data_IF_539171769084
#
_entry.id   IF_539171769084
#
_cell.length_a   1.000
_cell.length_b   1.000
_cell.length_c   1.000
_cell.angle_alpha   90.00
_cell.angle_beta   90.00
_cell.angle_gamma   90.00
#
_symmetry.space_group_name_H-M   'P 1'
#
loop_
_entity.id
_entity.type
_entity.pdbx_description
1 polymer ?
#
# COMPACT_ATOMS: atom_id res chain seq x y z
N UNK A 1 32.05 -2.63 7.57
CA UNK A 1 30.78 -3.44 7.46
C UNK A 1 30.30 -2.32 5.86
N UNK A 2 29.89 -3.21 4.84
CA UNK A 2 29.62 -2.15 3.98
C UNK A 2 27.98 -1.72 3.38
N UNK A 3 27.85 -0.59 3.73
CA UNK A 3 26.40 0.14 3.58
C UNK A 3 25.73 -0.42 2.55
N UNK A 4 24.79 -1.32 2.79
CA UNK A 4 24.20 -1.76 1.62
C UNK A 4 23.37 -0.77 1.04
N UNK A 5 23.49 0.11 0.14
CA UNK A 5 23.02 0.89 -0.86
C UNK A 5 21.24 0.23 -1.25
N UNK A 6 20.37 0.47 -1.41
CA UNK A 6 18.84 0.32 -1.39
C UNK A 6 17.70 1.81 -0.94
N UNK A 7 17.18 1.30 -2.13
CA UNK A 7 15.95 2.19 -1.93
C UNK A 7 15.11 1.96 -1.22
N UNK A 8 14.98 3.44 -0.17
CA UNK A 8 14.06 3.16 1.09
C UNK A 8 12.74 3.00 1.01
N UNK A 9 12.22 3.88 -0.47
CA UNK A 9 10.74 3.70 -0.49
C UNK A 9 10.50 3.43 -1.98
N UNK A 10 9.49 2.53 -2.35
CA UNK A 10 9.19 2.36 -3.57
C UNK A 10 7.79 2.82 -3.91
N UNK A 11 7.48 3.96 -4.83
CA UNK A 11 6.28 4.18 -5.04
C UNK A 11 6.48 4.17 -6.72
N UNK A 12 5.69 3.62 -7.78
CA UNK A 12 5.48 4.07 -9.07
C UNK A 12 5.77 5.53 -9.46
N UNK A 13 7.04 5.58 -9.54
CA UNK A 13 7.03 7.42 -10.40
C UNK A 13 8.59 7.45 -11.21
N UNK A 14 8.11 8.04 -12.45
CA UNK A 14 9.15 8.05 -13.26
C UNK A 14 10.14 9.20 -13.64
N UNK A 15 11.49 9.37 -14.16
CA UNK A 15 12.16 10.49 -14.25
C UNK A 15 12.49 11.02 -13.29
N UNK A 16 14.39 10.59 -13.46
CA UNK A 16 15.42 10.88 -12.86
C UNK A 16 16.06 11.98 -13.65
N UNK A 17 16.34 13.33 -13.71
CA UNK A 17 16.83 14.06 -14.00
C UNK A 17 18.02 14.56 -12.92
N UNK A 18 19.56 14.36 -13.49
CA UNK A 18 20.61 14.36 -12.25
C UNK A 18 21.12 15.89 -12.87
N UNK A 19 20.93 16.44 -11.18
CA UNK A 19 22.03 17.30 -10.93
C UNK A 19 22.12 17.86 -9.08
N UNK A 20 20.80 17.34 -8.77
CA UNK A 20 21.81 17.88 -7.18
C UNK A 20 21.55 16.03 -6.21
N UNK A 21 22.11 15.45 -5.92
CA UNK A 21 22.76 14.08 -5.02
C UNK A 21 21.66 14.73 -3.49
N UNK A 22 20.60 14.34 -3.59
CA UNK A 22 19.95 13.97 -2.43
C UNK A 22 19.34 13.12 -2.03
N UNK A 23 18.67 12.76 -0.92
CA UNK A 23 17.35 11.30 -0.85
C UNK A 23 16.17 11.83 -0.74
N UNK A 24 15.28 11.32 -0.95
CA UNK A 24 14.16 11.18 -1.02
C UNK A 24 13.74 10.33 0.03
N UNK A 25 12.60 10.28 1.27
CA UNK A 25 11.62 9.56 1.55
C UNK A 25 10.53 9.03 0.67
N UNK A 26 9.79 9.85 0.68
CA UNK A 26 8.40 9.54 0.21
C UNK A 26 8.15 10.34 -0.98
N UNK A 27 7.82 9.93 -2.04
CA UNK A 27 7.05 10.46 -3.48
C UNK A 27 5.62 9.70 -3.73
N UNK A 28 4.78 10.31 -3.61
CA UNK A 28 3.51 9.75 -3.86
C UNK A 28 2.37 10.95 -5.46
N UNK A 29 2.32 10.16 -6.10
CA UNK A 29 1.63 11.09 -7.35
C UNK A 29 0.31 11.08 -7.10
N UNK A 30 -0.27 12.52 -7.73
CA UNK A 30 -2.11 12.60 -7.65
C UNK A 30 -2.22 11.31 -9.07
N UNK A 31 -2.74 10.32 -8.88
CA UNK A 31 -3.04 9.64 -10.13
C UNK A 31 -2.28 9.89 -10.95
N UNK A 32 -2.74 10.53 -12.39
CA UNK A 32 -2.35 10.26 -13.31
C UNK A 32 -1.99 11.93 -13.90
N UNK A 33 -1.33 12.91 -12.96
CA UNK A 33 -1.35 14.30 -13.10
C UNK A 33 0.12 14.48 -13.02
N UNK A 34 0.58 15.49 -13.27
CA UNK A 34 1.90 16.22 -12.82
C UNK A 34 2.29 16.68 -11.31
N UNK A 35 1.78 16.90 -10.58
CA UNK A 35 1.46 16.98 -9.05
C UNK A 35 1.85 15.71 -8.32
N UNK A 36 3.06 15.85 -7.45
CA UNK A 36 3.82 15.22 -6.40
C UNK A 36 4.06 15.88 -5.15
N UNK A 37 4.13 14.73 -4.04
CA UNK A 37 4.39 14.92 -2.86
C UNK A 37 5.58 14.26 -2.51
N UNK A 38 6.46 15.41 -2.00
CA UNK A 38 7.71 15.12 -1.72
C UNK A 38 7.93 15.16 -0.19
N UNK A 39 8.74 14.09 0.75
CA UNK A 39 8.90 14.07 1.58
C UNK A 39 10.72 13.93 1.80
N UNK A 40 11.77 15.09 2.59
CA UNK A 40 13.09 14.18 2.21
C UNK A 40 13.27 13.39 3.77
N UNK A 41 14.46 12.63 3.34
CA UNK A 41 14.75 11.86 4.66
C UNK A 41 15.42 10.54 3.65
N UNK A 42 16.64 10.24 4.46
CA UNK A 42 17.56 9.10 4.15
C UNK A 42 18.71 9.66 4.58
N UNK A 43 19.71 9.22 3.97
CA UNK A 43 21.02 9.55 4.31
C UNK A 43 21.70 11.05 4.57
N UNK A 44 21.57 11.70 3.00
CA UNK A 44 21.49 12.63 2.50
C UNK A 44 20.08 13.59 2.45
N UNK A 45 19.17 13.89 3.18
CA UNK A 45 17.95 14.46 2.77
C UNK A 45 17.92 15.87 2.15
N UNK A 46 17.78 15.57 0.99
CA UNK A 46 17.36 17.12 0.00
C UNK A 46 16.22 17.81 0.70
N UNK A 47 15.14 17.44 1.37
CA UNK A 47 14.37 18.69 2.03
C UNK A 47 13.96 17.55 3.26
N UNK A 48 13.29 18.47 4.36
CA UNK A 48 13.14 18.29 5.50
C UNK A 48 12.13 16.93 5.46
N UNK A 49 12.15 16.46 6.75
CA UNK A 49 11.09 15.03 7.05
C UNK A 49 10.11 15.42 7.36
N UNK A 50 10.13 16.69 7.96
CA UNK A 50 8.93 17.36 8.65
C UNK A 50 8.13 17.99 7.72
N UNK A 51 8.74 18.25 6.58
CA UNK A 51 7.45 18.95 5.86
C UNK A 51 7.37 17.90 4.11
N UNK A 52 6.25 18.59 3.90
CA UNK A 52 5.47 17.52 2.75
C UNK A 52 5.86 18.96 1.51
N UNK A 53 6.70 18.61 0.21
CA UNK A 53 6.48 19.43 -0.78
C UNK A 53 5.58 18.50 -1.59
N UNK A 54 4.81 19.72 -2.19
CA UNK A 54 3.72 19.69 -3.60
C UNK A 54 4.73 20.25 -4.78
N UNK A 55 5.19 19.32 -5.46
CA UNK A 55 5.68 19.50 -6.73
C UNK A 55 5.24 19.19 -8.14
N UNK A 56 4.98 20.46 -8.89
CA UNK A 56 4.46 20.23 -9.98
C UNK A 56 5.96 20.43 -11.49
N UNK A 57 5.32 18.85 -11.86
CA UNK A 57 6.17 18.60 -12.98
C UNK A 57 5.91 19.19 -14.15
N UNK A 58 5.19 19.72 -14.57
CA UNK A 58 4.28 20.18 -16.12
C UNK A 58 4.91 21.89 -15.71
N UNK A 59 5.34 22.21 -14.80
CA UNK A 59 5.91 23.67 -15.34
C UNK A 59 7.21 23.62 -15.55
N UNK A 60 7.20 24.39 -17.15
CA UNK A 60 8.40 24.83 -17.26
C UNK A 60 8.67 26.42 -17.47
N UNK A 61 9.61 25.97 -16.35
CA UNK A 61 10.70 27.33 -15.46
C UNK A 61 12.11 26.86 -15.13
N UNK A 62 12.57 28.19 -15.21
CA UNK A 62 14.01 28.05 -15.69
C UNK A 62 14.80 27.87 -14.22
N UNK A 63 14.24 27.86 -13.08
CA UNK A 63 14.63 26.99 -11.95
C UNK A 63 14.09 26.00 -11.60
N UNK A 64 14.86 24.83 -11.12
CA UNK A 64 13.99 23.69 -10.51
C UNK A 64 13.46 24.38 -9.46
N UNK A 65 13.18 24.90 -8.51
CA UNK A 65 12.62 25.48 -7.44
C UNK A 65 11.31 25.76 -7.95
N UNK A 66 11.19 26.86 -8.87
CA UNK A 66 10.05 27.36 -9.24
C UNK A 66 8.68 25.98 -9.65
N UNK A 67 8.70 24.94 -9.55
CA UNK A 67 7.96 23.67 -9.72
C UNK A 67 7.34 23.45 -8.22
N UNK A 68 7.73 24.13 -7.43
CA UNK A 68 7.30 24.17 -6.01
C UNK A 68 6.33 25.09 -5.64
N UNK A 69 5.48 24.72 -5.23
CA UNK A 69 3.94 25.01 -5.87
C UNK A 69 3.15 25.20 -4.28
N UNK A 70 3.25 24.23 -3.44
CA UNK A 70 2.99 24.12 -1.87
C UNK A 70 4.26 23.33 -1.11
N UNK A 71 3.79 23.97 0.86
CA UNK A 71 4.50 23.01 1.63
C UNK A 71 3.75 23.25 2.40
N UNK A 72 3.72 21.81 3.20
CA UNK A 72 2.82 21.80 4.61
C UNK A 72 3.89 21.17 5.61
N UNK A 73 4.31 22.04 6.50
CA UNK A 73 5.46 21.48 7.46
C UNK A 73 4.67 21.27 8.96
N UNK A 74 5.69 20.29 9.34
CA UNK A 74 5.03 19.74 10.74
C UNK A 74 5.70 19.70 12.59
N UNK A 75 5.21 18.94 12.88
CA UNK A 75 6.34 19.29 14.18
C UNK A 75 7.15 17.82 14.19
N UNK A 76 6.50 17.08 13.75
CA UNK A 76 7.24 15.72 13.75
C UNK A 76 7.33 14.89 12.23
N UNK A 77 8.48 13.53 11.89
CA UNK A 77 8.61 13.49 10.88
C UNK A 77 7.04 13.22 10.23
N UNK A 78 6.93 12.85 8.69
CA UNK A 78 6.39 12.62 7.89
C UNK A 78 6.50 11.12 7.55
N UNK A 79 5.14 10.11 7.59
CA UNK A 79 5.35 8.75 7.50
C UNK A 79 5.11 8.46 6.05
N UNK A 80 3.78 9.06 5.72
CA UNK A 80 2.98 8.64 4.80
C UNK A 80 1.99 10.20 3.80
N UNK A 81 2.16 10.08 2.71
CA UNK A 81 1.16 10.74 2.30
C UNK A 81 -0.17 10.30 1.35
N UNK A 82 -1.19 10.20 1.52
CA UNK A 82 -2.08 10.09 0.43
C UNK A 82 -3.14 11.10 -0.39
N UNK A 83 -2.73 11.16 -1.83
CA UNK A 83 -3.62 12.72 -2.53
C UNK A 83 -4.59 12.18 -2.92
N UNK A 84 -5.87 12.78 -2.93
CA UNK A 84 -6.87 12.39 -3.70
C UNK A 84 -7.08 14.20 -4.55
N UNK A 85 -7.76 14.13 -5.46
CA UNK A 85 -8.20 15.32 -6.08
C UNK A 85 -8.61 16.44 -5.53
N UNK A 86 -9.44 16.29 -4.09
CA UNK A 86 -10.18 17.33 -3.43
C UNK A 86 -9.31 17.42 -1.94
N UNK A 87 -8.14 16.42 -1.88
CA UNK A 87 -8.04 16.46 -0.01
C UNK A 87 -6.65 15.53 -0.01
N UNK A 88 -5.83 16.13 0.55
CA UNK A 88 -4.27 15.81 1.26
C UNK A 88 -4.21 15.05 2.17
N UNK A 89 -3.76 13.64 2.57
CA UNK A 89 -3.68 13.18 3.83
C UNK A 89 -2.16 13.41 4.40
N UNK A 90 -1.59 13.51 5.38
CA UNK A 90 -0.81 13.44 6.09
C UNK A 90 -0.69 12.79 6.97
N UNK A 91 0.25 11.67 7.08
CA UNK A 91 0.52 10.78 8.71
C UNK A 91 1.52 10.97 9.36
N UNK A 92 1.29 11.17 10.27
CA UNK A 92 2.78 11.14 11.44
C UNK A 92 2.24 10.31 12.11
N UNK A 93 3.48 9.62 13.01
CA UNK A 93 3.34 8.39 14.12
C UNK A 93 1.94 8.42 14.55
N UNK A 94 1.78 9.34 14.87
CA UNK A 94 0.78 9.45 16.05
C UNK A 94 -0.95 10.72 15.92
N UNK A 95 -0.68 10.93 14.43
CA UNK A 95 -1.45 12.03 14.28
C UNK A 95 -1.91 11.77 12.66
N UNK A 96 -3.17 12.32 11.94
CA UNK A 96 -3.32 12.24 10.84
C UNK A 96 -4.02 13.63 10.78
N UNK A 97 -3.48 13.90 10.01
CA UNK A 97 -4.44 15.51 8.91
C UNK A 97 -4.82 15.52 7.80
N UNK A 98 -5.54 16.08 7.65
CA UNK A 98 -6.58 16.12 6.40
C UNK A 98 -6.83 17.57 5.79
N UNK A 99 -6.31 18.04 5.06
CA UNK A 99 -6.22 19.30 4.14
C UNK A 99 -7.25 18.88 2.82
N UNK A 100 -8.03 20.47 2.53
CA UNK A 100 -8.47 20.34 1.37
C UNK A 100 -6.75 20.64 0.26
N UNK A 101 -7.21 20.32 -1.02
CA UNK A 101 -6.18 20.12 -2.13
C UNK A 101 -6.93 20.33 -3.34
N UNK A 102 -6.55 21.10 -4.33
CA UNK A 102 -4.94 21.56 -4.11
C UNK A 102 -4.98 23.19 -3.88
N UNK A 103 -5.59 23.78 -4.46
CA UNK A 103 -6.01 25.00 -4.30
C UNK A 103 -6.37 25.84 -2.69
N UNK A 104 -5.84 26.53 -2.14
CA UNK A 104 -5.82 27.17 -0.83
C UNK A 104 -5.94 26.16 0.32
N UNK A 105 -4.88 25.22 0.48
CA UNK A 105 -5.39 24.74 1.80
C UNK A 105 -6.27 24.47 3.05
N UNK A 106 -6.43 24.23 3.34
CA UNK A 106 -7.69 24.19 4.55
C UNK A 106 -7.62 23.32 5.32
N UNK A 107 -6.84 23.00 6.90
CA UNK A 107 -7.13 21.88 7.44
C UNK A 107 -8.67 21.67 7.41
N UNK A 108 -9.27 20.33 7.19
CA UNK A 108 -10.48 20.01 7.65
C UNK A 108 -10.44 18.72 9.18
N UNK A 109 -10.05 18.22 8.81
CA UNK A 109 -10.11 16.98 10.04
C UNK A 109 -8.57 16.70 10.25
N UNK A 110 -8.44 16.09 11.98
CA UNK A 110 -7.35 16.02 12.55
C UNK A 110 -7.80 14.55 13.01
N UNK A 111 -6.95 13.81 13.57
CA UNK A 111 -6.95 12.46 14.32
C UNK A 111 -5.81 11.70 14.63
N UNK A 112 -6.09 12.16 16.30
CA UNK A 112 -5.27 11.12 17.30
C UNK A 112 -5.04 9.66 16.81
N UNK A 113 -4.24 9.20 16.42
CA UNK A 113 -4.01 7.82 16.29
C UNK A 113 -2.64 7.39 17.63
N UNK A 114 -3.23 5.65 17.56
CA UNK A 114 -2.31 5.24 18.53
C UNK A 114 -1.30 5.60 17.71
N UNK A 115 0.37 4.78 18.45
CA UNK A 115 1.74 4.92 17.43
C UNK A 115 1.74 4.04 16.20
N UNK A 116 2.13 4.37 15.06
CA UNK A 116 1.75 4.25 13.57
C UNK A 116 3.11 4.68 13.08
N UNK A 117 3.85 3.74 13.62
CA UNK A 117 5.32 3.76 13.00
C UNK A 117 5.63 3.69 11.06
N UNK A 118 4.41 2.89 10.71
CA UNK A 118 4.98 2.37 9.45
C UNK A 118 3.80 3.47 9.02
N UNK A 119 3.77 4.50 9.09
CA UNK A 119 2.24 5.58 8.47
C UNK A 119 1.25 4.62 8.04
N UNK A 120 0.51 3.45 8.00
CA UNK A 120 -0.52 2.75 7.89
C UNK A 120 -1.59 3.73 7.52
N UNK A 121 -2.26 4.05 5.92
CA UNK A 121 -3.32 5.13 5.73
C UNK A 121 -3.60 4.41 4.71
N UNK A 122 -4.81 3.99 4.28
CA UNK A 122 -5.41 4.22 2.95
C UNK A 122 -6.74 5.39 2.63
N UNK A 123 -6.93 5.71 1.71
CA UNK A 123 -7.59 6.82 1.13
C UNK A 123 -8.21 5.91 0.16
N UNK A 124 -9.42 6.03 0.18
CA UNK A 124 -11.08 5.94 -1.13
C UNK A 124 -10.12 6.73 -2.04
N UNK A 125 -9.48 5.70 -3.59
CA UNK A 125 -9.82 6.52 -4.73
C UNK A 125 -10.76 7.03 -5.60
N UNK A 126 -11.84 6.36 -5.28
CA UNK A 126 -12.74 6.95 -5.86
C UNK A 126 -13.33 8.27 -5.57
N UNK A 127 -14.24 8.87 -6.42
CA UNK A 127 -15.03 10.15 -6.22
C UNK A 127 -16.45 10.17 -5.81
N UNK A 128 -16.87 9.22 -6.06
CA UNK A 128 -18.17 8.88 -5.18
C UNK A 128 -18.40 8.48 -3.70
N UNK A 129 -16.82 8.08 -2.70
CA UNK A 129 -16.24 7.64 -1.89
C UNK A 129 -15.39 8.44 -1.16
N UNK A 130 -15.42 8.94 -0.30
CA UNK A 130 -14.29 9.44 1.17
C UNK A 130 -14.15 8.68 1.91
N UNK A 131 -13.74 7.62 1.96
CA UNK A 131 -13.25 6.75 2.69
C UNK A 131 -11.57 6.64 3.19
N UNK A 132 -11.38 7.33 4.10
CA UNK A 132 -10.14 7.08 4.92
C UNK A 132 -10.08 6.00 6.19
N UNK A 133 -8.99 4.89 5.89
CA UNK A 133 -8.57 4.05 6.94
C UNK A 133 -7.43 3.50 7.43
N UNK A 134 -7.70 3.42 8.90
CA UNK A 134 -6.14 3.60 9.16
C UNK A 134 -6.16 2.65 10.80
N UNK A 135 -4.93 2.03 11.29
CA UNK A 135 -5.08 1.40 12.35
C UNK A 135 -5.87 1.66 13.60
N UNK A 136 -6.84 1.27 14.30
CA UNK A 136 -7.35 1.50 15.66
C UNK A 136 -6.57 1.84 16.85
N UNK A 137 -7.28 2.34 17.80
CA UNK A 137 -6.77 2.59 18.88
C UNK A 137 -6.34 0.89 19.64
N UNK A 138 -7.37 0.64 19.34
CA UNK A 138 -7.23 -1.37 20.13
C UNK A 138 -6.12 -1.99 19.10
N UNK A 139 -5.11 -2.87 19.45
CA UNK A 139 -4.59 -3.50 18.52
C UNK A 139 -5.24 -4.68 17.68
N UNK A 140 -4.88 -4.49 16.66
CA UNK A 140 -5.58 -5.52 15.68
C UNK A 140 -6.91 -4.34 14.82
N UNK A 141 -7.63 -3.74 15.12
CA UNK A 141 -8.66 -2.42 15.10
C UNK A 141 -8.20 -1.92 13.94
N UNK A 142 -9.17 -1.47 12.87
CA UNK A 142 -9.01 -0.37 11.75
C UNK A 142 -10.07 0.39 12.52
N UNK A 143 -10.14 1.49 12.01
CA UNK A 143 -10.87 2.90 12.03
C UNK A 143 -11.26 3.68 10.48
N UNK A 144 -12.49 3.34 10.27
CA UNK A 144 -13.07 3.90 9.20
C UNK A 144 -13.57 4.81 9.03
N UNK A 145 -13.04 6.41 8.27
CA UNK A 145 -13.85 7.51 8.44
C UNK A 145 -14.23 8.10 7.06
N UNK A 146 -15.90 8.19 7.10
CA UNK A 146 -15.97 9.07 6.01
C UNK A 146 -15.99 10.90 6.04
N UNK A 147 -14.75 11.08 4.92
CA UNK A 147 -14.99 12.20 4.92
C UNK A 147 -15.40 12.98 4.49
N UNK A 148 -16.63 12.53 3.36
CA UNK A 148 -17.42 13.46 3.02
C UNK A 148 -18.55 14.82 3.45
N UNK A 149 -18.51 14.39 4.76
CA UNK A 149 -19.57 15.69 5.71
C UNK A 149 -17.80 16.41 6.23
N UNK A 150 -17.22 17.33 5.32
CA UNK A 150 -16.36 17.78 5.90
C UNK A 150 -16.80 19.46 6.31
N UNK A 151 -17.48 19.74 7.13
CA UNK A 151 -17.35 21.19 7.92
C UNK A 151 -16.19 20.96 8.74
N UNK A 152 -15.59 21.87 8.55
CA UNK A 152 -14.42 22.26 9.49
C UNK A 152 -15.07 22.26 10.97
N UNK A 153 -14.19 21.62 12.25
CA UNK A 153 -14.91 21.64 13.35
C UNK A 153 -16.03 20.54 13.48
N UNK A 154 -16.41 19.74 12.31
CA UNK A 154 -17.71 18.58 12.44
C UNK A 154 -16.88 17.12 13.17
N UNK A 155 -16.84 16.54 14.00
CA UNK A 155 -16.33 15.67 14.38
C UNK A 155 -16.95 14.16 13.52
N UNK A 156 -16.44 13.59 12.85
CA UNK A 156 -17.11 12.72 12.07
C UNK A 156 -16.47 11.48 12.93
N UNK A 157 -17.27 10.75 13.43
CA UNK A 157 -17.23 9.34 14.65
C UNK A 157 -16.38 8.48 13.11
N UNK A 158 -15.61 7.73 14.16
CA UNK A 158 -14.67 6.60 13.34
C UNK A 158 -15.88 5.79 13.47
N UNK A 159 -16.10 4.31 12.58
CA UNK A 159 -16.39 3.04 12.60
C UNK A 159 -15.21 2.41 12.92
N UNK A 160 -15.06 1.35 13.52
CA UNK A 160 -14.29 0.72 14.50
C UNK A 160 -14.81 -1.37 13.70
N UNK A 161 -13.88 -1.98 13.36
CA UNK A 161 -13.44 -3.20 13.00
C UNK A 161 -12.52 -3.34 13.70
N UNK A 162 -12.81 -4.64 14.63
CA UNK A 162 -11.83 -5.52 14.85
C UNK A 162 -11.61 -6.49 14.05
N UNK A 163 -10.21 -6.08 13.61
CA UNK A 163 -10.01 -7.63 12.17
C UNK A 163 -9.12 -8.10 12.93
N UNK A 164 -8.15 -8.44 13.71
CA UNK A 164 -7.25 -9.04 13.90
C UNK A 164 -6.59 -9.11 15.69
N UNK A 165 -6.33 -9.99 16.06
CA UNK A 165 -5.98 -10.19 17.59
C UNK A 165 -4.47 -9.36 18.09
N UNK A 166 -3.55 -9.46 17.05
CA UNK A 166 -2.72 -8.67 16.95
C UNK A 166 -2.36 -7.19 16.10
N UNK A 167 -1.47 -6.17 16.53
CA UNK A 167 -1.49 -4.53 15.64
C UNK A 167 -1.63 -5.17 14.40
N UNK A 168 -1.74 -4.28 13.72
CA UNK A 168 -2.48 -4.29 12.03
C UNK A 168 -0.52 -4.09 11.30
N UNK A 169 -0.46 -4.83 10.64
CA UNK A 169 0.86 -4.26 9.94
C UNK A 169 0.97 -4.19 8.32
N UNK A 170 -0.18 -4.45 7.41
CA UNK A 170 -0.58 -4.33 6.39
C UNK A 170 -2.04 -3.56 6.07
N UNK A 171 -2.33 -3.31 5.02
CA UNK A 171 -3.97 -2.56 4.49
C UNK A 171 -3.65 -2.06 2.83
N UNK A 172 -5.26 -2.75 2.65
CA UNK A 172 -5.44 -2.09 1.10
C UNK A 172 -6.64 -1.50 1.45
N UNK A 173 -7.45 -0.65 0.38
CA UNK A 173 -8.58 -0.33 0.11
C UNK A 173 -8.90 -0.55 -1.33
N UNK A 174 -9.91 -1.46 -2.02
CA UNK A 174 -10.33 -1.48 -3.50
C UNK A 174 -10.41 -0.24 -3.79
N UNK A 175 -10.55 -0.21 -5.13
CA UNK A 175 -11.15 0.95 -5.99
C UNK A 175 -12.02 1.89 -5.82
N UNK A 176 -13.41 1.20 -5.87
CA UNK A 176 -14.91 1.67 -4.91
C UNK A 176 -14.53 2.21 -3.86
N UNK A 177 -14.03 1.72 -2.91
CA UNK A 177 -13.98 1.45 -1.44
C UNK A 177 -14.87 1.02 -0.76
N UNK A 178 -15.44 -0.11 -1.21
CA UNK A 178 -16.77 -1.06 -0.68
C UNK A 178 -15.66 -2.47 0.30
N UNK A 179 -14.26 -2.38 -0.16
CA UNK A 179 -13.64 -3.94 0.66
C UNK A 179 -12.32 -3.54 1.09
N UNK A 180 -12.05 -3.45 2.67
CA UNK A 180 -11.01 -2.98 2.72
C UNK A 180 -9.94 -4.32 3.34
N UNK A 181 -8.52 -4.84 3.02
CA UNK A 181 -7.88 -5.95 3.01
C UNK A 181 -6.99 -5.26 4.15
N UNK A 182 -6.92 -6.14 5.42
CA UNK A 182 -5.75 -6.14 6.26
C UNK A 182 -5.16 -7.39 6.69
N UNK A 183 -3.95 -6.91 7.24
CA UNK A 183 -2.84 -8.17 7.96
C UNK A 183 -2.83 -7.84 9.04
N UNK A 184 -2.39 -8.72 10.21
CA UNK A 184 -1.22 -8.65 11.46
C UNK A 184 0.25 -8.70 11.26
N UNK A 185 1.06 -8.46 12.43
CA UNK A 185 1.88 -8.47 12.47
C UNK A 185 2.45 -10.08 12.38
N UNK A 186 1.96 -10.84 12.80
CA UNK A 186 1.79 -12.70 12.45
C UNK A 186 1.56 -12.74 11.10
N UNK A 187 0.96 -12.10 10.21
CA UNK A 187 1.04 -12.02 8.45
C UNK A 187 0.43 -13.18 8.05
N UNK A 188 0.22 -14.55 9.05
CA UNK A 188 -0.32 -15.29 8.15
C UNK A 188 -1.49 -15.46 7.32
N UNK A 189 -2.54 -14.43 8.17
CA UNK A 189 -3.85 -13.89 7.66
C UNK A 189 -4.08 -12.41 6.52
N UNK A 190 -4.81 -12.71 5.67
CA UNK A 190 -5.20 -11.54 5.55
C UNK A 190 -7.06 -11.61 5.62
N UNK A 191 -7.19 -10.52 5.66
CA UNK A 191 -8.82 -10.13 6.15
C UNK A 191 -9.54 -9.27 5.23
N UNK A 192 -10.75 -9.60 5.00
CA UNK A 192 -11.55 -8.59 4.16
C UNK A 192 -12.42 -8.50 4.54
N UNK A 193 -12.91 -7.10 4.57
CA UNK A 193 -13.96 -6.74 5.42
C UNK A 193 -14.56 -5.81 4.22
N UNK A 194 -15.98 -5.76 4.07
CA UNK A 194 -17.28 -4.95 3.91
C UNK A 194 -17.13 -3.51 4.41
N UNK A 195 -16.72 -2.28 3.64
CA UNK A 195 -16.62 -0.73 4.68
C UNK A 195 -17.88 -0.33 5.16
N UNK A 196 -19.13 -1.01 4.54
CA UNK A 196 -20.02 -0.55 4.78
C UNK A 196 -20.95 -0.98 6.17
N UNK A 197 -20.91 -2.77 5.90
CA UNK A 197 -21.83 -3.27 6.75
C UNK A 197 -20.89 -3.96 7.82
N UNK A 198 -19.21 -3.46 7.68
CA UNK A 198 -18.09 -4.37 8.77
C UNK A 198 -18.08 -5.32 8.67
N UNK A 199 -18.78 -5.89 8.14
CA UNK A 199 -18.94 -7.79 8.49
C UNK A 199 -17.76 -7.89 7.33
N UNK A 200 -16.80 -9.41 8.20
CA UNK A 200 -16.02 -9.72 7.42
C UNK A 200 -16.50 -10.80 6.09
N UNK A 201 -15.88 -10.38 5.10
CA UNK A 201 -16.08 -11.01 3.62
C UNK A 201 -15.78 -12.06 3.28
N UNK A 202 -14.17 -12.49 3.75
CA UNK A 202 -13.15 -13.93 3.25
C UNK A 202 -12.04 -13.92 4.52
N UNK A 203 -11.52 -14.89 4.30
CA UNK A 203 -10.41 -15.15 5.36
C UNK A 203 -9.46 -15.61 4.08
N UNK A 204 -7.89 -14.44 3.97
CA UNK A 204 -7.34 -15.74 3.41
C UNK A 204 -6.05 -16.19 3.84
N UNK A 205 -5.39 -16.90 3.53
CA UNK A 205 -4.31 -17.45 4.08
C UNK A 205 -2.90 -17.44 3.05
N UNK A 206 -2.17 -16.54 3.90
CA UNK A 206 -0.70 -16.46 3.43
C UNK A 206 0.04 -17.56 3.46
N UNK A 207 0.30 -18.39 4.57
CA UNK A 207 1.04 -19.18 4.72
C UNK A 207 0.54 -19.61 6.58
N UNK A 208 1.20 -20.60 7.26
CA UNK A 208 1.54 -21.09 8.13
C UNK A 208 2.10 -20.49 9.54
N UNK A 209 3.30 -20.28 8.57
CA UNK A 209 4.40 -19.67 9.66
C UNK A 209 4.18 -17.93 9.69
N UNK A 210 5.04 -17.24 10.30
CA UNK A 210 4.88 -15.40 10.47
C UNK A 210 5.41 -15.14 9.37
N UNK A 211 5.37 -14.11 8.89
CA UNK A 211 5.79 -13.41 8.02
C UNK A 211 5.88 -11.71 8.12
N UNK A 212 6.24 -11.10 7.75
CA UNK A 212 6.42 -9.51 7.86
C UNK A 212 6.01 -9.20 6.34
N UNK A 213 4.16 -8.80 5.75
CA UNK A 213 4.38 -8.38 5.33
C UNK A 213 4.14 -7.10 4.18
N UNK A 214 4.84 -6.99 3.09
CA UNK A 214 5.28 -5.78 2.95
C UNK A 214 3.92 -4.65 2.26
N UNK A 215 2.93 -5.36 0.80
CA UNK A 215 2.48 -5.44 0.61
C UNK A 215 1.30 -6.34 0.63
N UNK A 216 0.24 -5.52 0.42
CA UNK A 216 -1.33 -6.02 -0.15
C UNK A 216 -2.15 -4.60 -1.31
N UNK A 217 -2.42 -6.03 -2.30
CA UNK A 217 -3.08 -4.76 -3.38
C UNK A 217 -4.28 -6.11 -4.19
N UNK A 218 -5.44 -4.90 -4.27
CA UNK A 218 -6.42 -5.47 -5.22
C UNK A 218 -6.33 -5.06 -6.57
N UNK A 219 -6.51 -5.85 -7.67
CA UNK A 219 -6.80 -6.04 -8.55
C UNK A 219 -7.74 -4.62 -8.89
N UNK A 220 -7.93 -3.91 -9.95
CA UNK A 220 -8.45 -2.98 -10.74
C UNK A 220 -10.20 -2.76 -10.15
N UNK A 221 -10.07 -3.90 -10.99
CA UNK A 221 -11.98 -4.52 -10.81
C UNK A 221 -11.72 -5.15 -9.39
N UNK A 222 -10.96 -5.61 -8.56
CA UNK A 222 -11.36 -6.51 -7.10
C UNK A 222 -11.48 -7.66 -7.55
N UNK A 223 -11.04 -8.09 -8.55
CA UNK A 223 -11.30 -9.30 -8.80
C UNK A 223 -10.31 -10.16 -7.79
N UNK A 224 -9.31 -9.89 -7.86
CA UNK A 224 -8.09 -10.29 -7.19
C UNK A 224 -7.11 -9.65 -6.18
N UNK A 225 -6.56 -10.34 -5.37
CA UNK A 225 -5.69 -9.45 -4.51
C UNK A 225 -4.38 -10.40 -4.81
N UNK A 226 -3.40 -9.18 -4.25
CA UNK A 226 -1.87 -10.08 -4.24
C UNK A 226 -1.37 -9.54 -3.09
N UNK A 227 -0.37 -10.07 -2.37
CA UNK A 227 0.40 -9.90 -1.21
C UNK A 227 2.04 -10.58 -1.40
N UNK A 228 2.52 -9.47 -0.67
CA UNK A 228 4.21 -9.99 -0.72
C UNK A 228 4.48 -9.84 0.90
N UNK A 229 5.71 -10.53 1.20
CA UNK A 229 6.44 -10.98 2.95
C UNK A 229 7.76 -11.16 2.34
N UNK A 230 8.57 -11.18 3.31
CA UNK A 230 9.70 -11.46 3.50
C UNK A 230 10.32 -13.00 3.63
N UNK A 231 8.92 -13.53 3.28
CA UNK A 231 9.26 -15.00 2.70
C UNK A 231 9.81 -15.23 1.27
N UNK A 232 9.78 -13.94 0.78
CA UNK A 232 9.92 -14.10 -1.34
C UNK A 232 8.82 -14.81 -1.65
N UNK A 233 7.89 -15.12 -1.80
CA UNK A 233 6.45 -15.44 -2.26
C UNK A 233 5.56 -14.24 -2.26
N UNK A 234 5.31 -14.07 -3.67
CA UNK A 234 4.01 -13.14 -3.99
C UNK A 234 3.22 -13.83 -4.06
N UNK A 235 1.84 -13.94 -3.75
CA UNK A 235 0.66 -14.90 -3.23
C UNK A 235 -0.55 -13.81 -3.80
N UNK A 236 -1.25 -14.58 -5.00
CA UNK A 236 -2.22 -13.95 -5.76
C UNK A 236 -3.64 -15.09 -5.04
N UNK A 237 -4.52 -14.00 -4.64
CA UNK A 237 -5.73 -14.52 -4.28
C UNK A 237 -7.37 -14.42 -4.94
N UNK A 238 -8.11 -15.02 -5.79
CA UNK A 238 -9.14 -14.75 -6.28
C UNK A 238 -10.43 -14.17 -5.16
N UNK A 239 -10.89 -13.31 -5.71
CA UNK A 239 -11.87 -12.61 -4.83
C UNK A 239 -13.43 -12.82 -4.84
N UNK A 240 -13.48 -12.59 -6.64
CA UNK A 240 -15.03 -12.65 -7.07
C UNK A 240 -15.15 -13.90 -7.27
N UNK A 241 -14.51 -14.99 -7.88
CA UNK A 241 -14.57 -16.33 -7.98
C UNK A 241 -13.89 -17.40 -6.41
N UNK A 242 -14.28 -17.33 -5.59
CA UNK A 242 -13.17 -17.56 -4.90
C UNK A 242 -13.35 -18.98 -4.52
N UNK A 243 -14.28 -20.22 -5.44
CA UNK A 243 -13.68 -21.19 -5.61
C UNK A 243 -12.05 -21.59 -6.60
N UNK A 244 -11.73 -20.55 -7.11
CA UNK A 244 -10.47 -20.51 -7.81
C UNK A 244 -9.60 -20.83 -7.09
N UNK A 245 -9.29 -20.18 -6.05
CA UNK A 245 -9.18 -20.42 -4.65
C UNK A 245 -8.10 -22.05 -3.87
N UNK A 246 -7.21 -22.52 -3.86
CA UNK A 246 -6.80 -23.32 -3.21
C UNK A 246 -7.37 -23.66 -1.54
N UNK A 247 -8.20 -25.13 -1.41
CA UNK A 247 -8.04 -25.03 0.07
C UNK A 247 -7.75 -25.74 0.50
N UNK A 248 -7.58 -26.12 2.14
CA UNK A 248 -6.49 -27.39 3.26
C UNK A 248 -7.42 -28.50 2.37
N UNK A 249 -5.91 -29.63 2.18
CA UNK A 249 -6.42 -30.97 2.22
C UNK A 249 -7.13 -31.27 3.30
N UNK A 250 -7.26 -30.71 4.41
CA UNK A 250 -7.61 -31.36 5.90
C UNK A 250 -9.42 -30.72 5.51
N UNK A 251 -9.56 -29.83 4.45
CA UNK A 251 -10.94 -29.47 4.44
C UNK A 251 -11.74 -30.57 3.40
N UNK A 252 -11.14 -31.70 3.00
CA UNK A 252 -11.97 -32.74 2.51
C UNK A 252 -11.89 -33.33 3.98
N UNK A 253 -11.23 -33.85 4.83
CA UNK A 253 -12.19 -34.41 5.97
C UNK A 253 -12.81 -34.34 6.69
N UNK A 254 -13.59 -34.46 6.39
CA UNK A 254 -15.31 -33.86 7.28
C UNK A 254 -15.45 -33.80 8.42
N UNK A 255 -14.76 -33.66 9.38
CA UNK A 255 -15.34 -34.03 11.25
C UNK A 255 -13.53 -32.98 11.85
N UNK A 256 -13.51 -31.92 11.71
CA UNK A 256 -12.64 -31.52 12.54
C UNK A 256 -13.39 -29.99 13.86
N UNK A 257 -12.81 -30.64 14.74
CA UNK A 257 -13.10 -29.93 15.99
C UNK A 257 -12.33 -27.88 16.07
N UNK A 258 -13.13 -27.33 16.84
CA UNK A 258 -13.67 -25.88 16.40
C UNK A 258 -12.06 -25.31 16.24
N UNK A 259 -10.87 -25.36 16.77
CA UNK A 259 -9.63 -25.16 16.70
C UNK A 259 -9.17 -25.13 15.30
N UNK A 260 -8.97 -26.22 14.42
CA UNK A 260 -8.30 -26.62 13.43
C UNK A 260 -10.01 -26.39 12.65
N UNK A 261 -11.35 -25.86 12.67
CA UNK A 261 -12.49 -25.43 11.75
C UNK A 261 -11.54 -24.07 11.12
N UNK A 262 -11.47 -23.24 12.10
CA UNK A 262 -10.19 -21.64 11.66
C UNK A 262 -9.67 -21.93 10.24
N UNK A 263 -8.36 -23.34 10.22
CA UNK A 263 -7.70 -23.47 9.56
C UNK A 263 -8.17 -23.50 8.46
N UNK A 264 -9.50 -24.72 8.74
CA UNK A 264 -9.87 -25.49 7.31
C UNK A 264 -10.69 -24.03 6.35
N UNK A 265 -11.22 -23.39 6.90
CA UNK A 265 -12.13 -22.33 6.55
C UNK A 265 -11.28 -21.62 5.68
N UNK A 266 -9.82 -21.19 6.17
CA UNK A 266 -9.68 -19.97 5.13
C UNK A 266 -9.01 -20.04 4.07
N UNK A 267 -8.62 -19.83 2.86
CA UNK A 267 -8.64 -20.48 1.22
C UNK A 267 -7.08 -19.82 1.05
N UNK A 268 -6.44 -20.97 0.39
CA UNK A 268 -5.28 -20.35 -0.12
C UNK A 268 -4.72 -19.95 -1.09
N UNK A 269 -3.97 -19.16 -1.55
CA UNK A 269 -3.81 -18.44 -3.14
C UNK A 269 -3.94 -19.26 -4.49
N UNK A 270 -4.82 -18.52 -5.45
CA UNK A 270 -4.97 -19.33 -6.39
C UNK A 270 -3.32 -19.67 -7.02
N UNK A 271 -2.78 -18.68 -7.07
CA UNK A 271 -1.26 -18.85 -7.87
C UNK A 271 -0.08 -18.14 -6.55
N UNK A 272 1.17 -18.17 -7.27
CA UNK A 272 1.93 -17.41 -6.66
C UNK A 272 3.05 -17.58 -7.40
N UNK A 273 4.00 -16.60 -7.14
CA UNK A 273 5.48 -16.95 -7.75
C UNK A 273 6.95 -16.54 -6.69
N UNK A 274 8.12 -16.46 -6.37
CA UNK A 274 9.12 -15.79 -6.08
C UNK A 274 9.72 -15.44 -6.39
N UNK A 275 10.37 -13.79 -5.56
CA UNK A 275 11.61 -13.07 -5.59
C UNK A 275 12.37 -13.49 -5.35
N UNK A 276 13.35 -12.80 -4.93
CA UNK A 276 14.45 -13.17 -4.37
C UNK A 276 13.88 -12.78 -2.65
N UNK A 277 14.38 -13.80 -1.91
CA UNK A 277 13.83 -14.26 -0.20
C UNK A 277 14.56 -12.86 0.22
N UNK A 278 15.39 -12.71 0.11
CA UNK A 278 16.02 -11.59 0.96
C UNK A 278 15.78 -9.66 0.78
N UNK A 279 14.64 -9.80 -0.47
CA UNK A 279 14.66 -8.16 -1.11
C UNK A 279 13.35 -8.29 -0.55
N UNK A 280 13.12 -7.09 0.22
CA UNK A 280 11.42 -6.12 0.25
C UNK A 280 10.86 -5.90 -1.02
N UNK A 281 10.03 -6.32 -1.49
CA UNK A 281 9.17 -5.52 -2.76
C UNK A 281 7.64 -5.43 -2.42
N UNK A 282 6.73 -4.59 -2.80
CA UNK A 282 5.54 -3.89 -3.41
C UNK A 282 5.28 -4.65 -4.82
N UNK A 283 3.91 -5.59 -4.51
CA UNK A 283 3.23 -5.93 -5.64
C UNK A 283 2.02 -5.11 -6.18
N UNK A 284 1.47 -5.20 -7.25
CA UNK A 284 0.31 -4.69 -8.06
C UNK A 284 0.45 -5.29 -9.24
N UNK A 285 -1.08 -5.36 -9.81
CA UNK A 285 -1.67 -5.73 -10.73
C UNK A 285 -1.43 -4.97 -12.35
N UNK A 286 -1.15 -5.48 -13.30
CA UNK A 286 -0.74 -4.86 -14.60
C UNK A 286 -2.08 -4.53 -15.31
N UNK A 287 -2.03 -3.62 -16.24
CA UNK A 287 -3.74 -3.40 -17.29
C UNK A 287 -3.55 -4.97 -17.98
N UNK A 288 -4.51 -5.40 -18.05
CA UNK A 288 -4.90 -6.38 -19.25
C UNK A 288 -4.42 -6.11 -20.38
N UNK A 289 -3.87 -6.21 -21.19
CA UNK A 289 -3.74 -6.69 -22.43
C UNK A 289 -4.35 -7.36 -23.36
N UNK A 290 -5.26 -8.38 -22.92
CA UNK A 290 -6.07 -9.39 -23.18
C UNK A 290 -7.22 -9.95 -22.36
N UNK A 291 -8.35 -10.52 -23.09
CA UNK A 291 -9.68 -10.73 -21.84
C UNK A 291 -9.08 -11.75 -20.77
N UNK A 292 -7.79 -12.45 -21.15
CA UNK A 292 -7.92 -13.41 -20.16
C UNK A 292 -6.81 -13.77 -19.89
N UNK A 293 -6.16 -13.30 -19.87
CA UNK A 293 -4.33 -12.79 -19.27
C UNK A 293 -4.47 -11.45 -18.11
N UNK A 294 -4.22 -12.26 -17.02
CA UNK A 294 -3.95 -11.00 -15.59
C UNK A 294 -2.38 -11.45 -15.56
N UNK A 295 -1.36 -9.92 -15.13
CA UNK A 295 -0.48 -9.80 -14.76
C UNK A 295 -0.18 -9.10 -13.41
N UNK A 296 0.69 -9.81 -12.52
CA UNK A 296 1.25 -8.90 -11.72
C UNK A 296 2.55 -8.64 -11.61
N UNK A 297 2.88 -7.67 -10.93
CA UNK A 297 4.50 -6.96 -11.02
C UNK A 297 4.45 -6.81 -10.26
N UNK A 298 5.88 -7.33 -9.36
CA UNK A 298 6.72 -6.97 -8.00
C UNK A 298 8.22 -6.36 -8.85
N UNK A 299 8.38 -5.07 -7.98
CA UNK A 299 9.61 -4.46 -7.51
C UNK A 299 9.85 -4.43 -6.63
N UNK A 300 11.43 -4.72 -6.45
CA UNK A 300 12.07 -5.32 -5.48
C UNK A 300 13.10 -3.92 -5.10
N UNK A 301 13.41 -3.48 -3.89
CA UNK A 301 14.35 -2.59 -3.04
C UNK A 301 16.00 -3.14 -3.78
N UNK A 302 16.39 -4.44 -4.20
CA UNK A 302 17.65 -4.50 -4.66
C UNK A 302 17.53 -4.07 -6.37
N UNK A 303 16.16 -3.41 -7.05
CA UNK A 303 16.12 -2.30 -8.26
C UNK A 303 16.02 -3.52 -9.46
N UNK A 304 15.19 -4.52 -8.64
CA UNK A 304 14.91 -5.60 -9.95
C UNK A 304 12.97 -4.94 -10.35
N UNK A 305 12.61 -5.46 -11.17
CA UNK A 305 11.28 -5.73 -11.65
C UNK A 305 11.04 -6.95 -12.39
N UNK A 306 9.76 -7.74 -11.82
CA UNK A 306 9.65 -8.79 -11.96
C UNK A 306 7.82 -9.09 -12.96
N UNK A 307 7.80 -9.10 -13.84
CA UNK A 307 6.21 -9.71 -14.10
C UNK A 307 6.10 -11.05 -14.95
N UNK A 308 4.88 -11.56 -13.52
CA UNK A 308 4.73 -12.75 -14.06
C UNK A 308 2.75 -12.55 -14.49
N UNK A 309 2.42 -13.38 -15.76
CA UNK A 309 1.16 -13.87 -16.26
C UNK A 309 0.31 -14.95 -15.09
N UNK A 310 -1.00 -14.77 -14.70
CA UNK A 310 -1.18 -16.08 -13.98
C UNK A 310 -2.83 -15.81 -15.07
N UNK A 311 -3.16 -17.19 -14.61
CA UNK A 311 -4.42 -17.44 -15.27
C UNK A 311 -5.53 -18.25 -13.96
N UNK A 312 -6.67 -18.24 -14.13
CA UNK A 312 -7.52 -19.05 -13.37
C UNK A 312 -7.63 -20.36 -12.86
N UNK A 313 -6.77 -21.43 -14.03
CA UNK A 313 -6.05 -22.57 -13.55
C UNK A 313 -4.84 -22.59 -12.25
N UNK A 314 -4.26 -21.21 -11.87
CA UNK A 314 -3.38 -21.22 -11.20
C UNK A 314 -2.23 -21.61 -11.84
N UNK A 315 -1.68 -21.70 -13.19
CA UNK A 315 -0.58 -21.16 -13.85
C UNK A 315 0.04 -19.71 -13.12
N UNK A 316 1.34 -20.12 -13.07
CA UNK A 316 1.97 -18.40 -13.11
C UNK A 316 3.49 -18.64 -13.87
N UNK A 317 3.72 -17.66 -14.43
CA UNK A 317 4.46 -17.84 -15.53
C UNK A 317 5.48 -16.53 -15.85
N UNK A 318 6.47 -16.41 -15.71
CA UNK A 318 7.54 -14.87 -16.16
C UNK A 318 7.26 -14.50 -17.09
N UNK A 319 6.82 -13.00 -17.47
CA UNK A 319 6.62 -12.56 -18.51
C UNK A 319 8.01 -11.88 -18.97
N UNK A 320 8.57 -10.73 -17.85
CA UNK A 320 9.34 -9.92 -18.00
C UNK A 320 10.42 -9.86 -16.82
N UNK A 321 10.91 -9.43 -16.88
CA UNK A 321 12.22 -9.26 -15.90
C UNK A 321 13.32 -8.28 -16.74
N UNK A 322 13.10 -6.93 -15.05
CA UNK A 322 13.90 -6.18 -15.56
C UNK A 322 14.84 -5.58 -14.57
N UNK A 323 15.84 -4.89 -14.60
CA UNK A 323 16.73 -3.96 -13.73
C UNK A 323 16.61 -2.60 -13.67
N UNK A 324 15.62 -1.88 -13.22
CA UNK A 324 15.59 -0.48 -13.55
C UNK A 324 16.17 0.52 -12.60
N UNK A 325 17.10 -0.11 -11.80
CA UNK A 325 18.19 0.62 -11.33
C UNK A 325 19.79 0.18 -11.86
N UNK A 326 20.07 0.73 -12.70
CA UNK A 326 21.36 0.15 -12.75
C UNK A 326 22.50 1.32 -11.76
N UNK A 327 22.91 0.52 -10.61
CA UNK A 327 23.41 0.69 -9.59
C UNK A 327 24.68 0.18 -10.06
N UNK A 328 25.37 1.33 -11.04
CA UNK A 328 26.51 1.76 -11.59
C UNK A 328 27.47 1.81 -10.15
N UNK A 329 28.66 0.82 -10.70
CA UNK A 329 29.91 0.91 -9.39
C UNK A 329 30.26 1.99 -10.04
N UNK A 330 30.08 2.98 -9.27
CA UNK A 330 31.19 4.41 -9.09
C UNK A 330 32.61 4.37 -8.58
N UNK A 331 32.80 3.00 -9.30
CA UNK A 331 34.68 2.77 -8.34
C UNK A 331 35.21 2.93 -9.48
N UNK A 332 35.24 4.07 -10.25
CA UNK A 332 35.73 4.68 -11.53
C UNK A 332 35.55 6.31 -11.46
N UNK A 333 35.79 7.14 -10.02
CA UNK A 333 36.82 8.52 -10.36
C UNK A 333 36.87 8.79 -9.33
#
# INVERSE_FOLDING_TARGET
MAQKRGVNSLQFNQDQNHEQVGSIALCSMLHRSNLLAVVGGGVNPKFSEISVLIWDDAQEVRDPKDKLVLEFTFTKPVLAVRMRHDKIIIVLKNRIYVYSFPDNPVKLFEFDTRDNPKGLCELCPSLEKQLLVFPGHKGGSLQLVDLSNTKPGTSSAPFTINAHQSEIACLALNQPGSVVASASRKGTLIRLFDTTTRDKLVELRRGTDPATLYCINFSHDSSFLCASSDKGTVHIFALKDTKLNRRSALARVGKVGPVIGQYVDSQWSLANFTVPAECACICAFGKNTSKNVNSVIAICVDGTFHKYVFTPDGNCNREAFDVYLDICDDDDF
#
